data_IF_927717727336
#
_entry.id   IF_927717727336
#
_cell.length_a   1.000
_cell.length_b   1.000
_cell.length_c   1.000
_cell.angle_alpha   90.00
_cell.angle_beta   90.00
_cell.angle_gamma   90.00
#
_symmetry.space_group_name_H-M   'P 1'
#
loop_
_entity.id
_entity.type
_entity.pdbx_description
1 polymer ?
#
# COMPACT_ATOMS: atom_id res chain seq x y z
N UNK A 1 -27.36 7.21 52.12
CA UNK A 1 -26.49 5.78 51.21
C UNK A 1 -27.12 5.93 50.27
N UNK A 2 -26.86 5.62 49.03
CA UNK A 2 -25.21 5.64 48.38
C UNK A 2 -24.92 7.00 47.97
N UNK A 3 -23.05 6.98 47.40
CA UNK A 3 -22.32 7.51 47.10
C UNK A 3 -22.86 7.97 45.42
N UNK A 4 -23.11 9.45 45.38
CA UNK A 4 -23.01 9.95 43.81
C UNK A 4 -21.86 10.41 43.23
N UNK A 5 -21.07 9.78 42.64
CA UNK A 5 -19.86 10.21 42.16
C UNK A 5 -20.01 10.28 40.45
N UNK A 6 -20.70 11.66 39.76
CA UNK A 6 -20.40 12.32 38.73
C UNK A 6 -18.81 12.30 38.32
N UNK A 7 -18.52 11.17 37.37
CA UNK A 7 -17.40 11.24 37.39
C UNK A 7 -17.49 11.90 35.75
N UNK A 8 -17.06 13.70 35.51
CA UNK A 8 -17.02 13.98 34.73
C UNK A 8 -16.23 13.68 33.31
N UNK A 9 -16.71 12.57 32.32
CA UNK A 9 -16.03 12.19 30.97
C UNK A 9 -15.79 13.57 30.47
N UNK A 10 -14.11 13.71 30.24
CA UNK A 10 -13.63 14.67 29.58
C UNK A 10 -13.01 13.76 28.60
N UNK A 11 -14.39 14.09 27.40
CA UNK A 11 -13.92 13.41 25.98
C UNK A 11 -12.90 14.45 25.02
N UNK A 12 -11.40 14.28 24.76
CA UNK A 12 -10.76 14.95 24.49
C UNK A 12 -10.58 14.68 22.82
N UNK A 13 -10.89 15.15 22.08
CA UNK A 13 -11.25 15.19 20.73
C UNK A 13 -9.60 15.41 20.18
N UNK A 14 -9.38 14.01 19.69
CA UNK A 14 -7.95 13.66 19.31
C UNK A 14 -8.30 14.64 17.70
N UNK A 15 -8.04 15.79 17.45
CA UNK A 15 -7.52 16.49 16.61
C UNK A 15 -6.88 15.49 15.25
N UNK A 16 -7.08 15.20 14.26
CA UNK A 16 -6.46 14.36 13.22
C UNK A 16 -5.32 15.20 12.71
N UNK A 17 -3.91 14.79 13.05
CA UNK A 17 -2.75 15.26 12.36
C UNK A 17 -3.17 15.33 11.18
N UNK A 18 -3.09 16.74 11.10
CA UNK A 18 -2.86 17.02 9.14
C UNK A 18 -1.14 16.92 9.26
N UNK A 19 -1.34 16.15 7.95
CA UNK A 19 -0.31 15.82 7.20
C UNK A 19 0.04 16.44 6.20
N UNK A 20 0.29 17.51 6.35
CA UNK A 20 0.81 17.71 5.24
C UNK A 20 1.63 17.70 4.09
N UNK A 21 1.96 16.56 2.79
CA UNK A 21 1.92 16.29 2.26
C UNK A 21 3.62 17.69 1.32
N UNK A 22 4.65 17.44 1.99
CA UNK A 22 5.53 18.26 1.47
C UNK A 22 6.52 17.14 0.31
N UNK A 23 6.65 17.84 -0.63
CA UNK A 23 7.52 16.98 -2.12
C UNK A 23 9.21 16.72 -1.93
N UNK A 24 9.26 16.69 -0.76
CA UNK A 24 10.43 15.60 -0.19
C UNK A 24 10.28 14.97 0.61
N UNK A 25 9.80 13.44 0.98
CA UNK A 25 9.96 12.37 1.75
C UNK A 25 11.12 12.42 2.78
N UNK A 26 10.83 12.95 3.79
CA UNK A 26 11.45 13.07 5.23
C UNK A 26 10.42 12.79 6.27
N UNK A 27 10.42 11.87 6.91
CA UNK A 27 9.70 11.79 8.44
C UNK A 27 10.54 12.49 9.43
N UNK A 28 9.66 13.96 9.78
CA UNK A 28 10.86 14.57 10.68
C UNK A 28 9.85 14.56 12.34
N UNK A 29 10.96 13.66 13.14
CA UNK A 29 10.35 13.54 14.36
C UNK A 29 10.48 15.12 15.15
N UNK A 30 9.48 15.29 15.17
CA UNK A 30 9.21 16.36 16.20
C UNK A 30 9.48 16.13 17.92
N UNK A 31 10.91 16.94 18.28
CA UNK A 31 10.93 16.85 19.58
C UNK A 31 10.33 17.76 20.25
N UNK A 32 9.23 17.90 20.10
CA UNK A 32 8.18 19.21 20.99
C UNK A 32 6.80 18.87 21.35
N UNK A 33 7.04 17.95 22.47
CA UNK A 33 5.77 17.80 23.29
C UNK A 33 5.23 18.89 24.08
N UNK A 34 3.69 19.25 23.22
CA UNK A 34 3.14 20.23 23.78
C UNK A 34 3.55 21.28 24.97
N UNK A 35 4.21 22.39 25.35
CA UNK A 35 4.16 23.42 26.88
C UNK A 35 3.07 23.01 27.74
N UNK A 36 1.64 22.65 27.22
CA UNK A 36 0.16 22.41 27.79
C UNK A 36 0.58 21.11 28.55
N UNK A 37 1.07 20.18 27.63
CA UNK A 37 1.63 18.71 28.89
C UNK A 37 2.29 18.65 30.19
N UNK A 38 3.35 19.50 29.98
CA UNK A 38 4.24 19.84 30.93
C UNK A 38 3.65 20.59 31.93
N UNK A 39 2.85 21.60 31.97
CA UNK A 39 2.15 22.77 32.92
C UNK A 39 1.24 22.08 33.69
N UNK A 40 0.20 20.66 33.12
CA UNK A 40 -0.95 20.15 33.67
C UNK A 40 -0.08 19.20 34.50
N UNK A 41 1.49 18.61 34.54
CA UNK A 41 1.57 17.81 35.11
C UNK A 41 2.65 18.01 36.53
N UNK A 42 2.87 19.56 36.01
CA UNK A 42 3.49 20.28 37.65
C UNK A 42 2.02 21.09 38.22
N UNK A 43 1.43 21.54 37.70
CA UNK A 43 0.32 21.84 38.92
C UNK A 43 -0.60 21.05 39.75
N UNK A 44 -0.54 19.59 39.15
CA UNK A 44 -0.84 18.45 39.99
C UNK A 44 -0.37 17.74 40.94
N UNK A 45 0.85 17.81 41.08
CA UNK A 45 2.14 17.14 42.06
C UNK A 45 2.29 17.98 43.29
N UNK A 46 1.98 19.12 43.64
CA UNK A 46 2.04 20.09 44.95
C UNK A 46 1.75 19.83 46.28
N UNK A 47 0.02 19.07 45.78
CA UNK A 47 -1.27 19.40 46.67
C UNK A 47 -1.32 17.81 47.50
N UNK A 48 -0.52 17.08 47.67
CA UNK A 48 -0.88 15.56 48.13
C UNK A 48 0.03 14.83 48.33
N UNK A 49 0.75 15.77 48.92
CA UNK A 49 1.55 14.70 50.34
C UNK A 49 1.65 15.37 51.48
N UNK A 50 1.33 15.51 52.49
CA UNK A 50 1.46 15.16 54.30
C UNK A 50 0.18 14.23 54.87
N UNK A 51 1.02 13.31 54.61
CA UNK A 51 0.22 11.68 55.44
C UNK A 51 0.71 10.78 54.79
N UNK A 52 1.59 9.96 55.73
CA UNK A 52 1.41 8.62 55.68
C UNK A 52 2.27 8.00 54.55
N UNK A 53 3.73 7.80 55.57
CA UNK A 53 4.80 6.94 55.45
C UNK A 53 4.03 5.56 55.06
N UNK A 54 4.24 5.54 53.70
CA UNK A 54 3.81 3.45 53.00
C UNK A 54 5.05 3.58 52.38
N UNK A 55 6.10 2.74 52.85
CA UNK A 55 7.15 1.66 52.15
C UNK A 55 7.17 1.35 50.99
N UNK A 56 7.20 2.22 50.11
CA UNK A 56 7.57 1.82 48.25
C UNK A 56 8.74 2.58 47.94
N UNK A 57 9.94 0.94 48.56
CA UNK A 57 11.27 0.68 47.54
C UNK A 57 11.13 1.81 45.87
N UNK A 58 11.48 2.29 46.35
CA UNK A 58 11.70 3.25 44.62
C UNK A 58 13.22 2.64 44.20
N UNK A 59 12.99 1.26 43.46
CA UNK A 59 14.04 0.61 42.62
C UNK A 59 14.58 1.59 41.34
N UNK A 60 15.55 2.42 42.40
CA UNK A 60 15.99 3.56 41.41
C UNK A 60 16.94 3.02 40.46
N UNK A 61 16.59 2.70 39.07
CA UNK A 61 17.50 2.39 38.16
C UNK A 61 18.24 3.65 37.06
N UNK A 62 19.21 3.25 37.46
CA UNK A 62 20.09 4.71 36.42
C UNK A 62 19.51 4.71 35.28
N UNK A 63 19.87 6.06 34.99
CA UNK A 63 19.49 6.78 33.66
C UNK A 63 20.00 6.02 32.85
N UNK A 64 21.78 5.59 32.94
CA UNK A 64 22.60 4.34 31.80
C UNK A 64 21.71 3.50 31.48
N UNK A 65 21.37 2.75 32.30
CA UNK A 65 20.36 1.30 32.10
C UNK A 65 19.15 1.11 30.99
N UNK A 66 18.41 3.19 31.48
CA UNK A 66 17.35 3.01 30.76
C UNK A 66 17.77 3.42 28.93
N UNK A 67 18.92 3.60 28.57
CA UNK A 67 19.23 4.28 28.09
C UNK A 67 20.14 3.30 26.76
N UNK A 68 20.69 2.35 27.75
CA UNK A 68 21.07 1.04 26.91
C UNK A 68 20.09 0.06 26.37
N UNK A 69 18.98 -0.21 27.26
CA UNK A 69 17.88 -0.99 27.44
C UNK A 69 17.14 -0.44 26.19
N UNK A 70 16.92 1.07 26.03
CA UNK A 70 16.35 1.57 24.78
C UNK A 70 16.94 0.95 23.95
N UNK A 71 18.74 1.70 23.12
CA UNK A 71 19.19 1.16 22.31
C UNK A 71 19.53 -0.67 21.85
N UNK A 72 19.23 -1.50 23.36
CA UNK A 72 19.73 -3.04 22.93
C UNK A 72 18.15 -3.73 22.56
N UNK A 73 16.98 -3.02 22.98
CA UNK A 73 15.68 -3.43 22.78
C UNK A 73 15.15 -3.53 21.33
N UNK A 74 15.73 -2.51 20.51
CA UNK A 74 15.09 -2.59 18.73
C UNK A 74 16.11 -3.40 18.05
N UNK A 75 15.36 -3.62 16.69
CA UNK A 75 15.96 -4.81 16.33
C UNK A 75 17.14 -4.12 14.82
N UNK A 76 16.70 -2.58 15.21
CA UNK A 76 17.70 -1.50 14.03
C UNK A 76 19.40 -1.66 14.56
N UNK A 77 20.12 -1.64 13.74
CA UNK A 77 21.91 -1.24 14.51
C UNK A 77 22.28 -0.01 14.66
N UNK A 78 22.31 0.08 15.61
CA UNK A 78 23.59 1.03 16.53
C UNK A 78 24.51 1.30 17.02
N UNK A 79 25.25 2.06 16.68
CA UNK A 79 26.98 2.02 16.57
C UNK A 79 27.20 3.30 17.04
N UNK A 80 28.78 3.72 17.79
CA UNK A 80 28.96 4.21 17.98
C UNK A 80 30.46 4.56 17.27
N UNK A 81 31.50 5.78 16.95
CA UNK A 81 33.20 5.44 16.85
C UNK A 81 33.41 6.65 16.97
N UNK A 82 34.84 6.39 17.49
CA UNK A 82 35.57 7.77 17.99
C UNK A 82 36.23 8.34 16.72
N UNK A 83 37.17 9.34 16.46
CA UNK A 83 37.59 10.14 15.44
C UNK A 83 38.71 8.78 14.47
N UNK A 84 39.30 7.94 15.22
CA UNK A 84 40.21 6.82 14.69
C UNK A 84 39.38 5.66 14.64
N UNK A 85 38.35 5.57 14.57
CA UNK A 85 36.81 4.65 13.80
C UNK A 85 37.05 3.21 14.46
N UNK A 86 37.34 3.40 16.19
CA UNK A 86 37.53 2.60 17.62
C UNK A 86 35.42 2.16 17.44
N UNK A 87 35.56 1.40 17.59
CA UNK A 87 33.90 1.36 18.23
C UNK A 87 34.13 1.56 19.73
N UNK A 88 33.18 2.71 20.20
CA UNK A 88 32.87 2.74 21.43
C UNK A 88 31.66 2.50 21.80
N UNK A 89 30.44 2.30 21.19
CA UNK A 89 29.47 1.61 22.03
C UNK A 89 29.20 0.25 19.96
N UNK A 90 28.21 -0.47 20.51
CA UNK A 90 27.20 -1.10 19.29
C UNK A 90 26.33 -1.98 19.94
N UNK A 91 25.12 -1.65 19.86
CA UNK A 91 24.00 -2.98 20.51
C UNK A 91 24.07 -3.94 19.52
N UNK A 92 23.61 -4.90 20.27
CA UNK A 92 23.71 -6.03 19.94
C UNK A 92 23.43 -6.56 18.51
N UNK A 93 21.88 -5.89 17.88
CA UNK A 93 21.45 -6.17 16.49
C UNK A 93 22.52 -5.72 15.36
N UNK A 94 23.40 -4.37 16.00
CA UNK A 94 24.79 -4.11 15.00
C UNK A 94 25.52 -5.21 14.86
N UNK A 95 25.74 -5.78 15.97
CA UNK A 95 26.80 -6.86 16.73
C UNK A 95 26.81 -7.94 15.31
N UNK A 96 25.68 -8.44 15.40
CA UNK A 96 24.85 -10.03 14.92
C UNK A 96 24.62 -9.52 13.58
N UNK A 97 24.31 -8.38 12.95
CA UNK A 97 24.06 -8.02 11.70
C UNK A 97 25.84 -8.00 10.85
N UNK A 98 26.71 -7.33 11.33
CA UNK A 98 27.91 -7.31 11.26
C UNK A 98 28.38 -8.78 11.14
N UNK A 99 28.24 -9.73 12.16
CA UNK A 99 28.62 -11.16 12.04
C UNK A 99 28.30 -11.84 10.59
N UNK A 100 26.98 -12.19 10.47
CA UNK A 100 25.90 -12.45 9.52
C UNK A 100 26.53 -12.03 8.23
N UNK A 101 27.21 -10.70 7.90
CA UNK A 101 27.55 -10.19 6.43
C UNK A 101 28.99 -10.70 6.86
N UNK A 102 29.82 -10.65 7.57
CA UNK A 102 31.53 -10.64 7.19
C UNK A 102 31.78 -11.92 7.86
N UNK A 103 31.43 -12.50 8.66
CA UNK A 103 31.66 -13.40 9.44
C UNK A 103 32.68 -13.07 10.84
N UNK A 104 32.43 -11.76 10.97
CA UNK A 104 34.26 -11.10 12.06
C UNK A 104 32.98 -10.54 12.90
N UNK A 105 33.67 -10.93 14.29
CA UNK A 105 33.26 -10.42 15.51
C UNK A 105 33.99 -8.81 15.67
N UNK A 106 33.28 -8.17 16.34
CA UNK A 106 34.18 -6.84 17.49
C UNK A 106 33.53 -7.08 18.88
N UNK A 107 34.72 -5.82 19.54
CA UNK A 107 34.46 -5.53 20.77
C UNK A 107 34.90 -4.20 20.83
N UNK A 108 34.38 -3.71 21.78
CA UNK A 108 34.41 -1.90 22.13
C UNK A 108 36.21 -1.77 22.02
N UNK A 109 36.53 -1.06 21.38
CA UNK A 109 37.47 -0.28 21.19
C UNK A 109 38.53 -0.98 19.84
N UNK A 110 37.60 -2.10 19.35
CA UNK A 110 38.48 -2.44 18.15
C UNK A 110 38.02 -1.32 17.08
N UNK A 111 39.21 -1.46 16.11
CA UNK A 111 39.33 -0.71 14.94
C UNK A 111 38.60 -1.20 13.91
N UNK A 112 37.12 -0.97 13.94
CA UNK A 112 36.34 -1.33 12.59
C UNK A 112 36.38 -1.10 11.10
N UNK A 113 37.23 -0.06 10.89
CA UNK A 113 37.56 0.00 9.45
C UNK A 113 38.79 -0.79 9.26
N UNK A 114 39.64 -1.34 10.16
CA UNK A 114 40.85 -1.94 9.75
C UNK A 114 40.57 -3.75 9.17
N UNK A 115 39.20 -4.22 9.86
CA UNK A 115 38.31 -5.42 9.58
C UNK A 115 37.73 -5.17 8.79
N UNK A 116 36.50 -3.90 8.51
CA UNK A 116 35.99 -3.94 7.37
C UNK A 116 37.01 -3.37 5.95
N UNK A 117 38.14 -3.55 6.00
CA UNK A 117 38.84 -3.49 4.73
C UNK A 117 39.34 -5.14 4.42
N UNK A 118 38.10 -6.20 5.03
CA UNK A 118 38.40 -7.22 4.22
C UNK A 118 36.82 -7.72 3.25
N UNK A 119 35.58 -6.60 3.69
CA UNK A 119 34.58 -7.12 2.78
C UNK A 119 34.13 -5.91 1.51
N UNK A 120 32.82 -6.85 1.34
CA UNK A 120 32.78 -5.38 -0.45
C UNK A 120 31.79 -4.81 0.39
N UNK A 121 32.25 -3.53 -0.17
CA UNK A 121 31.85 -2.27 -0.11
C UNK A 121 32.75 -0.69 1.29
N UNK A 122 33.54 -1.54 1.22
CA UNK A 122 34.78 -0.83 2.50
C UNK A 122 34.97 0.35 2.00
N UNK A 123 35.34 0.58 0.65
CA UNK A 123 35.26 2.28 0.62
C UNK A 123 34.28 3.36 0.63
N UNK A 124 33.44 2.79 0.47
CA UNK A 124 31.82 3.26 0.93
C UNK A 124 31.75 3.88 2.34
N UNK A 125 31.52 2.95 2.99
CA UNK A 125 31.44 3.14 4.51
C UNK A 125 32.45 3.65 4.98
N UNK A 126 34.04 3.93 4.69
CA UNK A 126 35.00 4.81 5.18
C UNK A 126 34.63 6.19 4.41
N UNK A 127 33.99 6.78 3.52
CA UNK A 127 34.11 7.75 3.08
C UNK A 127 32.51 8.64 3.76
N UNK A 128 31.40 7.81 4.26
CA UNK A 128 30.55 8.06 4.96
C UNK A 128 31.11 8.23 5.94
N UNK A 129 31.95 7.82 6.96
CA UNK A 129 32.28 8.01 8.54
C UNK A 129 33.58 9.48 8.12
N UNK A 130 34.64 9.12 7.46
CA UNK A 130 34.72 10.46 6.64
C UNK A 130 34.44 11.72 6.42
N UNK A 131 33.65 11.61 6.10
CA UNK A 131 32.21 12.90 5.79
C UNK A 131 31.78 13.00 7.07
N UNK A 132 31.03 12.22 8.00
CA UNK A 132 30.53 12.37 9.37
C UNK A 132 31.35 13.17 10.23
N UNK A 133 32.66 12.57 10.07
CA UNK A 133 33.90 13.08 11.33
C UNK A 133 34.14 14.86 10.58
N UNK A 134 33.74 15.06 9.39
CA UNK A 134 33.76 16.96 9.21
C UNK A 134 32.60 17.59 9.50
N UNK A 135 31.47 16.62 10.36
CA UNK A 135 30.73 17.33 10.42
C UNK A 135 28.92 17.40 9.69
N UNK A 136 29.58 16.47 8.79
CA UNK A 136 28.45 16.39 8.25
C UNK A 136 26.90 15.35 8.68
N UNK A 137 25.59 15.22 8.27
CA UNK A 137 25.16 14.17 8.63
C UNK A 137 24.72 13.70 7.26
N UNK A 138 25.17 12.24 7.10
CA UNK A 138 25.25 11.82 6.00
C UNK A 138 23.67 11.00 6.17
N UNK A 139 23.21 10.36 5.07
CA UNK A 139 21.82 9.81 4.96
C UNK A 139 21.87 9.28 3.51
N UNK A 140 21.97 8.06 3.80
CA UNK A 140 21.61 7.14 2.44
C UNK A 140 21.10 5.60 2.89
N UNK A 141 20.15 5.12 1.43
CA UNK A 141 19.89 4.20 1.30
C UNK A 141 20.66 2.83 0.73
N UNK A 142 20.95 2.39 1.40
CA UNK A 142 21.76 1.17 0.07
C UNK A 142 20.62 0.35 -0.01
N UNK A 143 21.23 -0.59 -1.00
CA UNK A 143 20.69 -1.85 -1.90
C UNK A 143 21.69 -2.83 -2.11
N UNK A 144 21.26 -4.12 -1.48
CA UNK A 144 21.66 -5.22 -1.41
C UNK A 144 21.56 -6.41 -2.60
N UNK A 145 21.90 -6.37 -3.69
CA UNK A 145 21.20 -8.02 -4.41
C UNK A 145 21.67 -9.18 -3.55
N UNK A 146 20.75 -10.07 -3.52
CA UNK A 146 21.10 -11.76 -2.55
C UNK A 146 20.07 -12.47 -4.13
N UNK A 147 20.23 -13.68 -3.20
CA UNK A 147 19.82 -15.18 -4.02
C UNK A 147 18.23 -14.80 -4.13
N UNK A 148 17.58 -13.99 -3.05
CA UNK A 148 16.42 -14.12 -2.72
C UNK A 148 15.71 -12.67 -3.23
N UNK A 149 16.24 -11.41 -3.88
CA UNK A 149 15.71 -9.96 -3.76
C UNK A 149 16.83 -9.43 -3.79
N UNK A 150 16.60 -8.08 -3.48
CA UNK A 150 17.08 -6.54 -2.62
C UNK A 150 16.84 -6.23 -1.49
N UNK A 151 17.81 -6.26 -0.94
CA UNK A 151 17.08 -5.70 0.37
C UNK A 151 17.93 -4.27 0.96
N UNK A 152 17.01 -3.70 0.86
CA UNK A 152 17.19 -2.26 1.45
C UNK A 152 17.57 -0.96 2.55
N UNK A 153 18.34 -1.00 3.05
CA UNK A 153 19.04 -0.54 4.06
C UNK A 153 19.10 0.75 4.29
N UNK A 154 18.55 1.57 5.24
CA UNK A 154 18.67 2.97 5.27
C UNK A 154 19.92 3.48 6.82
N UNK A 155 20.85 3.96 5.86
CA UNK A 155 22.02 4.38 7.24
C UNK A 155 22.20 5.86 7.19
N UNK A 156 21.96 5.78 8.57
CA UNK A 156 22.23 7.38 9.28
C UNK A 156 23.71 7.74 10.07
N UNK A 157 24.38 8.36 9.46
CA UNK A 157 25.69 8.37 10.26
C UNK A 157 25.92 10.21 10.78
N UNK A 158 26.06 9.94 12.15
CA UNK A 158 26.23 11.60 12.74
C UNK A 158 27.20 12.09 13.15
N UNK A 159 27.75 13.74 13.19
CA UNK A 159 28.54 13.57 14.29
C UNK A 159 28.45 13.66 15.67
N UNK A 160 29.12 13.18 16.67
CA UNK A 160 29.47 13.83 17.97
C UNK A 160 30.24 14.96 18.30
N UNK A 161 29.35 15.44 18.85
CA UNK A 161 30.48 17.27 18.97
C UNK A 161 30.30 16.88 20.68
N UNK A 162 31.52 17.53 21.17
CA UNK A 162 31.96 18.07 22.10
C UNK A 162 32.31 19.37 22.18
N UNK A 163 32.19 19.90 23.20
CA UNK A 163 32.19 21.45 23.08
C UNK A 163 33.21 22.17 21.84
N UNK A 164 32.27 22.07 20.52
CA UNK A 164 31.76 22.22 19.42
C UNK A 164 33.06 21.95 18.34
N UNK A 165 33.69 20.55 19.09
CA UNK A 165 34.67 20.07 18.15
C UNK A 165 33.81 18.24 18.11
N UNK A 166 34.29 17.85 16.60
CA UNK A 166 33.94 16.31 16.83
C UNK A 166 34.47 15.35 17.16
N UNK A 167 34.20 14.70 17.58
CA UNK A 167 35.04 13.79 18.70
C UNK A 167 34.54 11.99 18.30
N UNK A 168 33.85 12.26 17.53
CA UNK A 168 32.77 10.59 17.00
C UNK A 168 31.93 10.80 15.81
N UNK A 169 31.47 9.85 15.48
CA UNK A 169 29.98 9.71 14.48
C UNK A 169 29.40 8.39 15.30
N UNK A 170 28.31 8.73 15.37
CA UNK A 170 27.33 8.04 15.55
C UNK A 170 26.70 6.99 14.24
N UNK A 171 26.23 6.03 14.32
CA UNK A 171 25.21 5.24 13.11
C UNK A 171 24.09 4.81 13.77
N UNK A 172 23.27 4.71 12.80
CA UNK A 172 22.19 3.71 12.44
C UNK A 172 21.59 3.48 11.32
N UNK A 173 21.64 1.43 11.55
CA UNK A 173 21.00 1.36 10.54
C UNK A 173 19.83 0.56 10.64
N UNK A 174 18.68 0.75 9.77
CA UNK A 174 17.48 0.09 9.69
C UNK A 174 17.42 -0.69 8.22
N UNK A 175 16.48 -1.78 8.27
CA UNK A 175 16.09 -2.46 7.47
C UNK A 175 14.43 -2.06 6.68
N UNK A 176 14.75 -1.46 5.75
CA UNK A 176 13.47 -0.65 4.46
C UNK A 176 12.75 -1.69 3.74
N UNK A 177 13.94 -3.40 3.73
CA UNK A 177 13.18 -4.16 2.98
C UNK A 177 11.49 -4.51 2.21
N UNK A 178 11.35 -4.63 3.64
CA UNK A 178 9.80 -4.94 3.67
C UNK A 178 8.89 -3.77 3.20
N UNK A 179 9.02 -2.44 3.85
CA UNK A 179 8.29 -1.51 3.22
C UNK A 179 8.84 -1.41 1.75
N UNK A 180 9.55 -1.35 1.18
CA UNK A 180 10.12 -1.32 -0.24
C UNK A 180 8.87 -2.23 -1.20
N UNK A 181 8.57 -3.41 -0.61
CA UNK A 181 8.83 -4.52 -1.38
C UNK A 181 6.78 -4.48 -1.68
N UNK A 182 6.36 -3.96 -0.11
CA UNK A 182 4.94 -3.59 -0.22
C UNK A 182 4.51 -2.17 -1.10
N UNK A 183 5.54 -1.23 -0.63
CA UNK A 183 5.58 0.05 -1.68
C UNK A 183 5.12 -0.28 -3.31
N UNK A 184 6.32 -1.29 -3.58
CA UNK A 184 6.38 -1.57 -4.81
C UNK A 184 5.17 -2.63 -5.23
N UNK A 185 4.65 -3.34 -4.65
CA UNK A 185 3.67 -4.29 -4.61
C UNK A 185 2.43 -3.68 -5.26
N UNK A 186 2.03 -2.80 -4.03
CA UNK A 186 1.19 -1.74 -4.17
C UNK A 186 1.19 -0.77 -5.86
N UNK A 187 1.77 -0.17 -6.15
CA UNK A 187 2.55 0.46 -7.28
C UNK A 187 1.79 -0.68 -8.52
N UNK A 188 2.99 -1.96 -8.66
CA UNK A 188 2.05 -2.76 -9.31
C UNK A 188 0.77 -3.20 -9.60
N UNK A 189 -0.10 -3.29 -8.40
CA UNK A 189 -1.52 -3.74 -8.64
C UNK A 189 -1.78 -2.51 -9.17
N UNK A 190 -1.70 -0.81 -8.67
CA UNK A 190 -1.98 0.39 -8.94
C UNK A 190 -2.22 0.55 -10.66
N UNK A 191 -0.95 0.19 -10.94
CA UNK A 191 -0.25 0.02 -12.50
C UNK A 191 -1.52 -0.82 -13.41
N UNK A 192 -1.38 -1.95 -12.92
CA UNK A 192 -2.19 -2.86 -13.45
C UNK A 192 -3.79 -2.36 -13.28
N UNK A 193 -4.11 -2.07 -12.44
CA UNK A 193 -5.73 -1.30 -12.51
C UNK A 193 -5.89 -0.21 -13.27
N UNK A 194 -4.58 0.59 -13.63
CA UNK A 194 -4.67 2.00 -13.95
C UNK A 194 -4.98 1.09 -16.06
N UNK A 195 -3.83 0.53 -16.01
CA UNK A 195 -3.39 0.09 -17.44
C UNK A 195 -4.27 -1.04 -18.46
N UNK A 196 -5.55 -1.96 -17.47
CA UNK A 196 -6.77 -2.50 -17.95
C UNK A 196 -7.23 -1.89 -18.92
N UNK A 197 -7.39 -2.35 -20.19
CA UNK A 197 -9.09 -1.75 -20.86
C UNK A 197 -10.30 -2.32 -20.77
N UNK A 198 -10.34 -3.03 -19.71
CA UNK A 198 -11.72 -3.48 -19.23
C UNK A 198 -12.15 -2.30 -18.50
N UNK A 199 -13.27 -1.63 -18.72
CA UNK A 199 -13.88 -0.54 -17.47
C UNK A 199 -13.79 -1.46 -16.04
N UNK A 200 -13.35 -0.62 -15.15
CA UNK A 200 -13.53 -1.77 -13.87
C UNK A 200 -14.15 -0.73 -12.83
N UNK A 201 -14.94 -0.88 -12.12
CA UNK A 201 -15.52 0.20 -11.06
C UNK A 201 -16.23 -0.09 -9.71
N UNK A 202 -15.60 0.46 -8.91
CA UNK A 202 -15.94 -0.07 -7.22
C UNK A 202 -17.16 0.89 -6.96
N UNK A 203 -18.30 0.20 -6.36
CA UNK A 203 -19.82 0.82 -5.96
C UNK A 203 -19.75 0.33 -4.51
N UNK A 204 -20.15 1.15 -3.60
CA UNK A 204 -20.60 0.67 -2.54
C UNK A 204 -21.71 0.15 -2.10
N UNK A 205 -22.24 -0.32 -1.21
CA UNK A 205 -23.48 -1.21 -0.39
C UNK A 205 -24.63 0.03 -0.80
N UNK A 206 -24.29 1.03 -0.42
CA UNK A 206 -25.40 1.95 -0.66
C UNK A 206 -26.26 2.82 -1.84
N UNK A 207 -24.62 2.23 -2.65
CA UNK A 207 -24.72 3.13 -4.33
C UNK A 207 -24.61 4.33 -4.19
N UNK A 208 -24.42 5.07 -3.26
CA UNK A 208 -24.51 6.74 -3.01
C UNK A 208 -22.89 7.40 -4.17
N UNK A 209 -22.24 6.69 -4.58
CA UNK A 209 -21.05 6.56 -5.33
C UNK A 209 -20.20 5.93 -5.32
N UNK A 210 -19.12 6.11 -6.45
CA UNK A 210 -18.24 5.09 -6.91
C UNK A 210 -17.24 4.93 -6.27
N UNK A 211 -16.37 4.07 -5.32
CA UNK A 211 -15.50 4.52 -4.50
C UNK A 211 -14.05 4.53 -5.68
N UNK A 212 -14.32 3.73 -6.43
CA UNK A 212 -13.04 3.62 -7.39
C UNK A 212 -13.28 3.12 -8.68
N UNK A 213 -12.68 4.50 -9.65
CA UNK A 213 -13.15 4.03 -11.40
C UNK A 213 -12.08 4.27 -11.83
N UNK A 214 -11.60 2.76 -12.85
CA UNK A 214 -10.51 3.00 -13.69
C UNK A 214 -10.25 3.87 -14.78
N UNK A 215 -9.04 4.68 -15.66
CA UNK A 215 -8.91 5.51 -16.48
C UNK A 215 -10.00 4.93 -17.77
N UNK A 216 -9.81 3.42 -18.22
CA UNK A 216 -10.91 3.02 -19.05
C UNK A 216 -12.03 3.39 -18.99
N UNK A 217 -12.63 2.83 -17.48
CA UNK A 217 -14.12 3.40 -17.37
C UNK A 217 -14.26 4.44 -17.62
N UNK A 218 -13.39 5.84 -17.20
CA UNK A 218 -13.61 7.04 -16.82
C UNK A 218 -13.68 7.47 -18.48
N UNK A 219 -12.77 7.38 -19.38
CA UNK A 219 -13.00 7.43 -20.73
C UNK A 219 -14.04 7.22 -21.57
N UNK A 220 -14.81 5.99 -20.93
CA UNK A 220 -15.13 5.36 -21.85
C UNK A 220 -17.21 5.70 -21.80
N UNK A 221 -17.06 5.87 -20.35
CA UNK A 221 -18.27 6.26 -19.63
C UNK A 221 -18.77 8.00 -19.04
N UNK A 222 -17.64 8.32 -19.06
CA UNK A 222 -17.58 9.44 -18.33
C UNK A 222 -17.66 9.89 -16.76
N UNK A 223 -17.19 8.79 -15.80
CA UNK A 223 -18.09 9.20 -14.86
C UNK A 223 -16.30 8.91 -14.08
N UNK A 224 -16.52 9.68 -12.49
CA UNK A 224 -15.42 9.90 -11.52
C UNK A 224 -15.52 9.17 -10.54
N UNK A 225 -14.92 8.95 -9.51
CA UNK A 225 -15.14 8.82 -7.70
C UNK A 225 -16.09 9.39 -7.23
N UNK A 226 -16.70 9.62 -6.94
CA UNK A 226 -18.29 10.16 -6.11
C UNK A 226 -19.38 9.90 -7.21
N UNK A 227 -18.87 9.57 -8.20
CA UNK A 227 -20.65 9.42 -9.37
C UNK A 227 -21.54 8.66 -8.76
N UNK A 228 -22.93 9.17 -8.15
CA UNK A 228 -24.06 8.10 -7.85
C UNK A 228 -24.10 7.28 -9.20
N UNK A 229 -24.89 6.41 -8.18
CA UNK A 229 -25.27 4.91 -9.54
C UNK A 229 -25.98 5.60 -10.11
N UNK A 230 -27.33 6.50 -9.58
CA UNK A 230 -28.80 6.66 -10.47
C UNK A 230 -28.23 7.42 -11.48
N UNK A 231 -26.94 8.79 -11.12
CA UNK A 231 -26.33 9.33 -12.61
C UNK A 231 -25.61 8.55 -13.56
N UNK A 232 -25.19 7.42 -13.14
CA UNK A 232 -24.75 6.67 -14.16
C UNK A 232 -25.38 5.88 -15.21
N UNK A 233 -26.75 5.35 -14.28
CA UNK A 233 -27.67 4.54 -15.05
C UNK A 233 -28.55 5.48 -16.19
N UNK A 234 -28.67 6.75 -15.82
CA UNK A 234 -29.09 7.59 -16.79
C UNK A 234 -28.80 7.93 -18.51
N UNK A 235 -27.20 7.13 -18.27
CA UNK A 235 -26.79 6.96 -19.67
C UNK A 235 -27.14 6.20 -20.56
N UNK A 236 -28.11 5.06 -19.87
CA UNK A 236 -28.48 3.60 -20.98
C UNK A 236 -29.53 3.84 -21.55
N UNK A 237 -30.49 3.28 -22.30
CA UNK A 237 -31.16 3.86 -23.12
C UNK A 237 -32.15 2.74 -22.99
N UNK A 238 -31.95 1.58 -22.10
CA UNK A 238 -32.81 0.41 -21.73
C UNK A 238 -32.22 0.24 -20.57
N UNK A 239 -33.05 1.04 -19.17
CA UNK A 239 -32.13 1.08 -17.95
C UNK A 239 -32.69 -0.18 -17.22
N UNK A 240 -33.91 -1.06 -17.47
CA UNK A 240 -34.33 -2.19 -17.10
C UNK A 240 -33.51 -3.30 -16.88
N UNK A 241 -32.43 -3.51 -17.55
CA UNK A 241 -31.67 -4.81 -17.09
C UNK A 241 -30.57 -3.96 -16.16
N UNK A 242 -29.75 -2.53 -16.12
CA UNK A 242 -29.93 -2.16 -15.01
C UNK A 242 -30.56 -2.61 -13.73
N UNK A 243 -31.61 -2.27 -13.42
CA UNK A 243 -32.38 -2.13 -12.16
C UNK A 243 -32.55 -3.47 -12.24
N UNK A 244 -32.92 -4.45 -12.96
CA UNK A 244 -33.12 -6.04 -12.88
C UNK A 244 -31.11 -6.45 -11.60
N UNK A 245 -30.52 -5.91 -12.43
CA UNK A 245 -28.72 -5.87 -11.52
C UNK A 245 -28.92 -5.51 -10.23
N UNK A 246 -29.23 -4.17 -10.11
CA UNK A 246 -29.34 -3.80 -8.56
C UNK A 246 -30.29 -4.12 -8.05
N UNK A 247 -31.24 -4.82 -8.15
CA UNK A 247 -32.28 -5.53 -7.21
C UNK A 247 -31.70 -6.75 -7.23
N UNK A 248 -30.98 -7.42 -7.93
CA UNK A 248 -30.23 -8.32 -7.78
C UNK A 248 -28.95 -8.35 -6.53
N UNK A 249 -28.64 -7.04 -6.63
CA UNK A 249 -27.24 -6.96 -5.91
C UNK A 249 -27.84 -6.47 -4.31
N UNK A 250 -29.45 -6.02 -4.12
CA UNK A 250 -29.52 -5.78 -2.96
C UNK A 250 -30.55 -7.38 -2.11
N UNK A 251 -30.46 -8.31 -3.06
CA UNK A 251 -30.45 -9.93 -2.86
C UNK A 251 -29.48 -10.20 -2.29
N UNK A 252 -28.34 -9.46 -2.38
CA UNK A 252 -27.19 -10.06 -1.85
C UNK A 252 -26.19 -11.07 -2.74
N UNK A 253 -26.98 -11.39 -4.25
CA UNK A 253 -25.99 -12.10 -5.25
C UNK A 253 -25.37 -11.36 -5.69
N UNK A 254 -24.26 -12.05 -6.44
CA UNK A 254 -23.46 -11.83 -8.02
C UNK A 254 -24.24 -11.64 -9.05
N UNK A 255 -24.18 -10.79 -10.18
CA UNK A 255 -25.50 -10.41 -11.17
C UNK A 255 -24.12 -10.43 -12.42
N UNK A 256 -24.82 -11.25 -13.49
CA UNK A 256 -24.23 -10.52 -14.70
C UNK A 256 -25.42 -10.53 -16.04
N UNK A 257 -25.39 -9.55 -16.61
CA UNK A 257 -26.31 -9.86 -18.20
C UNK A 257 -25.63 -8.66 -19.02
N UNK A 258 -26.53 -8.65 -19.90
CA UNK A 258 -26.00 -7.64 -21.09
C UNK A 258 -26.91 -6.37 -21.20
N UNK A 259 -26.00 -5.30 -21.27
CA UNK A 259 -26.87 -3.91 -21.28
C UNK A 259 -26.63 -3.09 -23.01
N UNK A 260 -27.30 -2.68 -23.26
CA UNK A 260 -26.87 -2.06 -24.85
C UNK A 260 -27.01 -0.38 -24.64
N UNK A 261 -25.95 0.25 -24.73
CA UNK A 261 -25.21 1.45 -24.63
C UNK A 261 -25.75 2.16 -26.21
N UNK A 262 -26.60 3.67 -26.24
CA UNK A 262 -26.15 3.97 -27.64
C UNK A 262 -25.34 5.42 -26.97
N UNK A 263 -24.62 5.36 -28.03
CA UNK A 263 -23.33 6.31 -27.58
C UNK A 263 -23.38 6.82 -29.22
N UNK A 264 -23.91 8.55 -29.32
CA UNK A 264 -23.62 9.05 -30.75
C UNK A 264 -24.01 8.06 -31.60
N UNK A 265 -25.22 7.48 -31.51
CA UNK A 265 -25.71 7.20 -32.65
C UNK A 265 -25.40 6.28 -33.14
N UNK A 266 -24.59 5.24 -32.50
CA UNK A 266 -24.09 3.71 -32.80
C UNK A 266 -24.30 2.76 -30.75
N UNK A 267 -25.19 1.91 -31.67
CA UNK A 267 -25.40 0.96 -30.58
C UNK A 267 -24.01 -0.20 -30.27
N UNK A 268 -24.24 0.05 -28.82
CA UNK A 268 -23.09 -0.86 -28.57
C UNK A 268 -23.39 -1.69 -27.27
N UNK A 269 -23.20 -3.53 -27.60
CA UNK A 269 -23.58 -4.42 -26.36
C UNK A 269 -22.24 -4.62 -25.50
N UNK A 270 -23.06 -4.23 -24.03
CA UNK A 270 -22.05 -4.21 -22.98
C UNK A 270 -22.36 -5.56 -22.41
N UNK A 271 -21.87 -6.40 -21.89
CA UNK A 271 -21.41 -7.65 -20.84
C UNK A 271 -21.12 -6.72 -19.48
N UNK A 272 -21.86 -6.83 -18.36
CA UNK A 272 -22.02 -6.08 -17.33
C UNK A 272 -22.14 -7.23 -16.39
N UNK A 273 -20.78 -7.48 -15.46
CA UNK A 273 -20.59 -8.26 -14.78
C UNK A 273 -20.63 -7.99 -13.46
N UNK A 274 -21.21 -7.96 -12.00
CA UNK A 274 -21.37 -7.25 -11.16
C UNK A 274 -20.91 -8.67 -9.83
N UNK A 275 -19.65 -8.34 -9.19
CA UNK A 275 -19.23 -9.41 -8.13
C UNK A 275 -19.57 -8.77 -6.58
N UNK A 276 -19.96 -8.98 -5.86
CA UNK A 276 -20.30 -8.86 -4.44
C UNK A 276 -18.94 -9.41 -3.08
N UNK A 277 -17.86 -8.16 -2.98
CA UNK A 277 -16.85 -8.34 -2.30
C UNK A 277 -17.11 -8.17 -0.76
N UNK A 278 -17.20 -9.05 -0.02
CA UNK A 278 -17.07 -8.74 1.39
C UNK A 278 -15.39 -7.92 1.94
N UNK A 279 -15.49 -6.61 2.51
CA UNK A 279 -14.38 -6.12 3.14
C UNK A 279 -14.21 -5.94 3.88
N UNK A 280 -14.17 -6.36 5.67
CA UNK A 280 -14.13 -6.19 6.79
C UNK A 280 -15.76 -6.05 7.12
N UNK A 281 -15.99 -4.98 7.48
CA UNK A 281 -17.79 -5.29 7.77
C UNK A 281 -18.66 -4.32 6.93
N UNK A 282 -17.97 -4.19 5.68
CA UNK A 282 -18.32 -3.18 4.56
C UNK A 282 -18.49 -4.46 3.30
N UNK A 283 -20.10 -3.96 2.27
CA UNK A 283 -20.04 -4.67 1.21
C UNK A 283 -19.58 -3.38 -0.28
N UNK A 284 -18.86 -3.91 -0.64
CA UNK A 284 -18.32 -3.58 -2.07
C UNK A 284 -19.33 -4.46 -3.18
N UNK A 285 -19.31 -3.50 -4.30
CA UNK A 285 -19.78 -4.07 -5.52
C UNK A 285 -19.02 -4.03 -6.85
N UNK A 286 -18.05 -4.80 -7.14
CA UNK A 286 -16.69 -4.48 -8.13
C UNK A 286 -18.09 -5.17 -9.50
N UNK A 287 -17.53 -3.96 -10.35
CA UNK A 287 -18.20 -3.90 -12.35
C UNK A 287 -17.24 -3.87 -12.51
N UNK A 288 -17.26 -4.85 -13.72
CA UNK A 288 -16.68 -5.57 -14.66
C UNK A 288 -17.66 -4.92 -16.31
N UNK A 289 -17.28 -4.31 -16.79
CA UNK A 289 -18.04 -4.16 -18.09
C UNK A 289 -17.14 -4.76 -19.14
N UNK A 290 -17.62 -5.42 -20.02
CA UNK A 290 -17.08 -5.58 -21.20
C UNK A 290 -17.68 -5.05 -22.47
N UNK A 291 -16.97 -4.76 -23.39
CA UNK A 291 -17.66 -4.42 -24.80
C UNK A 291 -18.06 -5.23 -25.89
N UNK A 292 -19.00 -6.08 -25.87
CA UNK A 292 -18.93 -7.54 -27.06
C UNK A 292 -19.32 -7.10 -28.51
N UNK A 293 -19.82 -6.15 -28.78
CA UNK A 293 -20.27 -5.69 -29.84
C UNK A 293 -19.56 -6.33 -31.20
N UNK A 294 -18.55 -5.96 -31.41
CA UNK A 294 -17.64 -6.64 -32.41
C UNK A 294 -17.75 -8.16 -32.03
N UNK A 295 -17.24 -8.73 -31.20
CA UNK A 295 -17.69 -10.39 -30.92
C UNK A 295 -18.99 -10.60 -31.39
N UNK A 296 -20.01 -10.18 -30.79
CA UNK A 296 -21.45 -10.72 -31.48
C UNK A 296 -21.90 -10.40 -33.26
N UNK A 297 -21.14 -9.04 -33.98
CA UNK A 297 -21.40 -8.80 -35.02
C UNK A 297 -20.59 -10.26 -35.95
N UNK A 298 -19.52 -10.45 -35.14
CA UNK A 298 -18.70 -11.62 -35.99
C UNK A 298 -19.75 -13.12 -35.87
N UNK A 299 -20.06 -13.19 -34.21
CA UNK A 299 -21.10 -14.55 -34.32
C UNK A 299 -22.40 -14.58 -35.06
N UNK A 300 -22.84 -13.42 -35.48
CA UNK A 300 -24.05 -13.52 -36.40
C UNK A 300 -23.63 -13.35 -37.58
N UNK A 301 -22.16 -12.83 -38.20
CA UNK A 301 -21.73 -13.16 -39.50
C UNK A 301 -21.62 -14.16 -39.74
N UNK A 302 -21.07 -15.17 -39.06
CA UNK A 302 -20.12 -16.86 -38.89
C UNK A 302 -22.10 -17.54 -38.62
N UNK A 303 -22.84 -17.05 -38.07
CA UNK A 303 -24.33 -17.97 -38.18
C UNK A 303 -25.06 -17.78 -39.22
N UNK A 304 -25.23 -16.32 -39.64
CA UNK A 304 -26.28 -16.21 -41.16
C UNK A 304 -25.24 -16.91 -42.68
N UNK A 305 -23.65 -16.83 -42.40
CA UNK A 305 -22.74 -17.59 -43.45
C UNK A 305 -22.92 -19.40 -43.45
N UNK A 306 -23.38 -19.81 -41.76
CA UNK A 306 -23.53 -21.33 -41.61
C UNK A 306 -24.93 -21.89 -42.08
N UNK A 307 -26.14 -20.64 -41.35
CA UNK A 307 -27.15 -20.99 -42.47
C UNK A 307 -27.57 -20.86 -43.75
N UNK A 308 -26.92 -20.22 -44.94
CA UNK A 308 -26.63 -19.98 -46.31
C UNK A 308 -26.23 -21.36 -46.56
N UNK A 309 -24.44 -21.88 -46.51
CA UNK A 309 -24.20 -23.45 -46.39
C UNK A 309 -25.31 -24.15 -46.47
N UNK A 310 -26.24 -24.49 -44.90
CA UNK A 310 -27.03 -25.23 -44.64
C UNK A 310 -28.41 -25.54 -45.84
N UNK A 311 -28.71 -24.50 -46.22
CA UNK A 311 -29.52 -23.95 -47.26
C UNK A 311 -29.13 -24.56 -48.49
N UNK A 312 -27.90 -24.02 -49.02
CA UNK A 312 -27.28 -24.65 -50.04
C UNK A 312 -26.75 -26.13 -50.52
N UNK A 313 -26.74 -27.00 -49.07
CA UNK A 313 -26.67 -28.21 -49.18
C UNK A 313 -27.89 -29.03 -49.03
N UNK A 314 -28.75 -28.31 -48.97
CA UNK A 314 -30.29 -29.02 -48.89
C UNK A 314 -30.87 -28.83 -49.72
N UNK A 315 -30.83 -27.64 -50.34
CA UNK A 315 -31.17 -27.37 -51.71
C UNK A 315 -31.01 -28.56 -52.97
N UNK A 316 -28.89 -28.38 -53.25
CA UNK A 316 -28.25 -29.70 -53.73
C UNK A 316 -29.07 -31.12 -53.56
N UNK A 317 -29.05 -31.52 -52.02
CA UNK A 317 -29.57 -32.56 -51.80
C UNK A 317 -31.24 -32.96 -52.22
N UNK A 318 -31.86 -31.87 -52.04
CA UNK A 318 -32.92 -32.06 -52.76
C UNK A 318 -33.31 -32.30 -54.08
N UNK A 319 -32.69 -31.21 -55.05
CA UNK A 319 -32.49 -31.70 -56.64
C UNK A 319 -31.86 -33.06 -56.79
N UNK A 320 -30.82 -33.25 -56.12
CA UNK A 320 -30.06 -34.66 -56.45
C UNK A 320 -31.14 -35.96 -55.76
N UNK A 321 -32.24 -35.63 -54.89
CA UNK A 321 -33.05 -36.99 -54.79
C UNK A 321 -34.75 -36.23 -55.89
N UNK A 322 -34.70 -35.87 -56.75
CA UNK A 322 -35.76 -35.67 -57.42
C UNK A 322 -35.48 -36.45 -58.18
N UNK A 323 -36.53 -37.34 -58.66
CA UNK A 323 -36.32 -38.29 -59.89
C UNK A 323 -36.59 -37.29 -61.15
N UNK A 324 -35.75 -37.38 -61.89
CA UNK A 324 -35.63 -36.84 -63.43
C UNK A 324 -36.56 -36.77 -63.89
N UNK A 325 -37.78 -36.22 -64.48
CA UNK A 325 -38.83 -36.08 -64.86
C UNK A 325 -38.65 -35.35 -65.90
N UNK A 326 -38.47 -36.00 -67.09
CA UNK A 326 -39.08 -36.09 -68.79
C UNK A 326 -37.66 -35.67 -69.39
N UNK A 327 -36.86 -36.58 -70.36
CA UNK A 327 -37.25 -36.55 -71.41
C UNK A 327 -37.46 -37.71 -72.64
N UNK A 328 -38.63 -38.29 -72.79
CA UNK A 328 -38.65 -39.07 -73.53
C UNK A 328 -40.43 -38.37 -73.76
N UNK A 329 -40.07 -37.58 -74.94
CA UNK A 329 -41.26 -37.43 -75.90
C UNK A 329 -40.65 -37.04 -77.47
N UNK A 330 -40.94 -38.34 -78.42
CA UNK A 330 -40.94 -38.64 -79.89
C UNK A 330 -39.80 -38.34 -80.56
#
# INVERSE_FOLDING_TARGET
MPFSTSVERLTWEISPFACEVHEKEYWLWSAALPEAFLAHCSEKGSDLIEGEEASLQQSSVPYSFWKETILESTSESFWALDCDFRLLYANQAYLERFERLTGMHFNVGDRVIDTESQAPGQLYYRSLYERALKGETVKTIEHFPHAHGISYIDHQLKPIFQEGKVVGVTGFAADFTQLKNFERELEQLNQTFMYVKTPIMLLNAEMDGFLRVNPHASTLFQVQEGTCFQQFAQQFTDDRALLKLRDRLRTGQSASGYVVLETRGDQRFMDVSIQRLQHEEEVWFVWFIRDITDARQQLEQLSRQNDLLHDLAWFHAHRLREPSRKSSLC
#
